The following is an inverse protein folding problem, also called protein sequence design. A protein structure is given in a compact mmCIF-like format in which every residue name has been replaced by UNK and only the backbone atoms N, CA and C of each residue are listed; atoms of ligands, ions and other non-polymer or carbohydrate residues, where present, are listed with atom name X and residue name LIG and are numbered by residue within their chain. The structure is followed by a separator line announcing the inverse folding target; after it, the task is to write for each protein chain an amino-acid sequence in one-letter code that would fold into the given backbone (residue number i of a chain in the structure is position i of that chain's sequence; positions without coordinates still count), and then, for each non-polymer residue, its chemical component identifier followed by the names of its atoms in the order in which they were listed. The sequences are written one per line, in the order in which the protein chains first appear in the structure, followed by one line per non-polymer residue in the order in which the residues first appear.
data_IF_588530167893
#
_entry.id   IF_588530167893
#
_cell.length_a   1.000
_cell.length_b   1.000
_cell.length_c   1.000
_cell.angle_alpha   90.00
_cell.angle_beta   90.00
_cell.angle_gamma   90.00
#
_symmetry.space_group_name_H-M   'P 1'
#
loop_
_entity.id
_entity.type
_entity.pdbx_description
1 polymer ?
#
# COMPACT_ATOMS: atom_id res chain seq x y z
N UNK A 1 3.33 -0.68 11.59
CA UNK A 1 2.26 -0.90 10.55
C UNK A 1 1.05 -0.29 10.76
N UNK A 2 0.31 0.37 9.88
CA UNK A 2 -1.37 0.06 9.61
C UNK A 2 -2.05 -0.48 7.89
N UNK A 3 -2.64 -1.17 8.44
CA UNK A 3 -3.07 -1.59 7.34
C UNK A 3 -4.96 -1.46 7.47
N UNK A 4 -5.51 -1.21 6.77
CA UNK A 4 -6.99 -1.00 6.45
C UNK A 4 -8.12 -0.94 5.48
N UNK A 5 -9.07 -1.75 5.27
CA UNK A 5 -9.59 -2.42 4.43
C UNK A 5 -10.29 -0.70 4.28
N UNK A 6 -10.72 -0.09 3.10
CA UNK A 6 -11.76 1.29 3.27
C UNK A 6 -12.29 1.00 1.89
N UNK A 7 -13.65 1.85 1.64
CA UNK A 7 -14.50 1.67 0.57
C UNK A 7 -14.12 3.87 0.34
N UNK A 8 -13.76 4.16 -1.15
CA UNK A 8 -14.25 5.15 -1.50
C UNK A 8 -14.68 5.51 -2.68
N UNK A 9 -16.03 5.57 -3.35
CA UNK A 9 -16.77 5.34 -4.73
C UNK A 9 -17.12 6.56 -5.01
N UNK A 10 -17.06 6.97 -6.37
CA UNK A 10 -17.49 7.88 -7.15
C UNK A 10 -19.02 7.16 -8.00
N UNK A 11 -19.91 7.97 -7.26
CA UNK A 11 -21.56 7.57 -7.83
C UNK A 11 -21.46 8.49 -9.21
N UNK A 12 -21.11 9.30 -9.44
CA UNK A 12 -20.72 10.44 -10.41
C UNK A 12 -20.11 11.21 -10.52
N UNK A 13 -19.43 11.74 -11.40
CA UNK A 13 -18.17 12.89 -11.41
C UNK A 13 -18.49 14.02 -10.71
N UNK A 14 -19.91 14.54 -10.28
CA UNK A 14 -20.01 15.33 -9.19
C UNK A 14 -19.62 15.34 -8.04
N UNK A 15 -19.44 14.18 -7.59
CA UNK A 15 -19.21 13.52 -6.30
C UNK A 15 -17.96 13.40 -5.72
N UNK A 16 -17.42 14.18 -4.26
CA UNK A 16 -16.32 14.76 -3.65
C UNK A 16 -16.29 14.00 -2.93
N UNK A 17 -14.99 13.60 -1.83
CA UNK A 17 -14.84 13.42 -0.80
C UNK A 17 -13.47 12.49 -0.58
N UNK A 18 -13.48 12.30 0.77
CA UNK A 18 -12.32 11.13 1.14
C UNK A 18 -12.38 10.20 1.63
N UNK A 19 -11.49 9.74 2.20
CA UNK A 19 -11.24 8.69 3.47
C UNK A 19 -10.02 8.61 3.64
N UNK A 20 -9.42 9.25 4.80
CA UNK A 20 -8.11 9.18 5.02
C UNK A 20 -7.74 8.35 6.32
N UNK A 21 -6.76 7.63 6.94
CA UNK A 21 -5.81 7.31 8.16
C UNK A 21 -4.70 8.24 8.00
N UNK A 22 -4.29 9.50 9.46
CA UNK A 22 -3.78 9.31 10.17
C UNK A 22 -2.82 8.70 10.91
N UNK A 23 -1.64 8.84 11.40
CA UNK A 23 -0.53 8.38 12.68
C UNK A 23 -0.29 9.60 13.13
N UNK A 24 -0.70 9.95 14.09
CA UNK A 24 -0.31 11.04 15.17
C UNK A 24 0.57 10.92 15.78
N UNK A 25 1.15 11.56 16.29
CA UNK A 25 2.38 11.94 17.88
C UNK A 25 1.82 11.55 18.85
N UNK A 26 2.11 11.82 20.09
CA UNK A 26 1.76 12.15 21.61
C UNK A 26 0.84 13.34 21.61
N UNK A 27 1.37 14.32 20.73
CA UNK A 27 1.05 15.82 20.96
C UNK A 27 -0.22 16.31 19.82
N UNK A 28 -0.67 14.69 19.09
CA UNK A 28 -1.48 14.77 18.35
C UNK A 28 -0.78 15.66 16.79
N UNK A 29 -0.08 15.61 16.78
CA UNK A 29 0.87 16.32 15.67
C UNK A 29 0.94 14.60 14.78
N UNK A 30 0.46 15.33 13.02
CA UNK A 30 0.77 14.37 11.96
C UNK A 30 2.33 13.70 11.96
N UNK A 31 2.25 12.55 11.83
CA UNK A 31 3.72 11.90 11.31
C UNK A 31 3.32 11.31 10.31
N UNK A 32 2.77 11.04 9.58
CA UNK A 32 2.00 10.45 8.65
C UNK A 32 0.18 10.35 8.00
N UNK A 33 0.07 9.80 6.92
CA UNK A 33 -1.00 9.74 6.59
C UNK A 33 -0.99 8.48 5.11
N UNK A 34 -2.55 7.68 5.18
CA UNK A 34 -2.85 6.91 3.85
C UNK A 34 -3.98 7.58 3.78
N UNK A 35 -4.39 7.80 2.69
CA UNK A 35 -5.73 7.84 2.11
C UNK A 35 -6.17 7.62 0.58
N UNK A 36 -7.34 7.54 0.05
CA UNK A 36 -8.23 8.09 -0.94
C UNK A 36 -9.09 9.14 -0.94
N UNK A 37 -9.10 9.67 -2.45
CA UNK A 37 -10.01 10.52 -1.77
C UNK A 37 -10.62 11.31 -3.70
N UNK A 38 -11.65 11.87 -3.85
CA UNK A 38 -11.80 12.64 -4.99
C UNK A 38 -12.13 14.26 -4.60
N UNK A 39 -10.81 15.01 -5.32
CA UNK A 39 -10.54 16.09 -5.13
C UNK A 39 -11.53 16.91 -6.69
N UNK A 40 -11.42 16.52 -7.51
CA UNK A 40 -12.05 17.07 -8.80
C UNK A 40 -13.64 17.52 -8.90
N UNK A 41 -14.21 18.12 -9.29
CA UNK A 41 -15.52 18.41 -9.88
C UNK A 41 -15.71 18.14 -10.89
N UNK A 42 -16.60 17.94 -11.62
CA UNK A 42 -17.24 16.88 -13.12
C UNK A 42 -15.94 15.73 -13.49
N UNK A 43 -15.55 15.28 -12.59
CA UNK A 43 -14.44 14.07 -13.18
C UNK A 43 -14.43 12.90 -11.78
N UNK A 44 -14.43 11.71 -12.23
CA UNK A 44 -14.57 10.65 -11.52
C UNK A 44 -12.66 10.35 -11.34
N UNK A 45 -12.43 10.85 -10.31
CA UNK A 45 -10.65 10.34 -10.51
C UNK A 45 -9.84 10.36 -9.09
N UNK A 46 -10.50 9.06 -8.85
CA UNK A 46 -9.87 8.97 -6.90
C UNK A 46 -8.51 9.14 -6.98
N UNK A 47 -7.96 9.86 -5.98
CA UNK A 47 -6.52 9.81 -5.75
C UNK A 47 -5.99 8.96 -4.59
N UNK A 48 -4.91 8.02 -4.88
CA UNK A 48 -3.99 7.38 -3.67
C UNK A 48 -3.23 7.90 -2.95
N UNK A 49 -2.88 8.29 -1.83
CA UNK A 49 -1.72 8.91 -1.36
C UNK A 49 -1.62 8.29 -0.01
N UNK A 50 0.29 7.85 0.08
CA UNK A 50 0.62 7.76 1.28
C UNK A 50 1.62 8.99 1.60
N UNK A 51 1.74 9.36 2.68
CA UNK A 51 2.46 10.78 3.13
C UNK A 51 3.28 10.39 4.29
N UNK A 52 4.97 10.90 4.38
CA UNK A 52 5.43 10.62 6.12
C UNK A 52 5.34 12.15 6.05
N UNK A 53 5.26 13.00 7.44
CA UNK A 53 5.11 14.09 7.54
C UNK A 53 3.55 14.92 7.87
N UNK A 54 3.48 16.23 7.46
CA UNK A 54 2.52 17.10 7.70
C UNK A 54 2.95 18.22 6.53
N UNK A 55 1.29 18.97 6.42
CA UNK A 55 1.31 19.62 5.88
C UNK A 55 2.55 20.17 4.84
N UNK A 56 3.46 21.68 4.81
CA UNK A 56 4.50 22.07 4.13
C UNK A 56 5.71 20.77 4.09
N UNK A 57 6.16 20.57 5.64
CA UNK A 57 7.17 19.30 5.66
C UNK A 57 6.41 17.66 5.43
N UNK A 58 6.57 18.02 4.38
CA UNK A 58 6.16 16.28 4.07
C UNK A 58 7.18 15.61 3.09
N UNK A 59 7.06 14.14 2.72
CA UNK A 59 7.31 13.30 1.60
C UNK A 59 6.35 12.73 1.33
N UNK A 60 5.91 12.60 0.27
CA UNK A 60 4.74 11.64 -0.44
C UNK A 60 5.54 10.75 -1.21
N UNK A 61 5.15 9.81 -0.84
CA UNK A 61 5.83 8.48 -0.62
C UNK A 61 5.00 7.44 -2.07
N UNK A 62 3.41 7.94 -2.41
CA UNK A 62 2.13 7.41 -2.96
C UNK A 62 1.55 8.77 -3.27
N UNK A 63 1.26 9.07 -3.99
CA UNK A 63 0.56 10.62 -4.63
C UNK A 63 -0.16 10.22 -6.02
N UNK A 64 -0.91 9.55 -6.32
CA UNK A 64 -1.63 9.38 -8.14
C UNK A 64 -2.77 8.61 -8.40
N UNK A 65 -2.76 8.48 -9.31
CA UNK A 65 -4.32 8.06 -9.49
C UNK A 65 -4.23 6.63 -10.17
N UNK A 66 -3.19 6.26 -10.04
CA UNK A 66 -2.84 5.04 -10.76
C UNK A 66 -2.16 4.98 -12.22
N UNK A 67 -2.03 3.84 -12.83
CA UNK A 67 -1.80 3.42 -14.14
C UNK A 67 -2.82 4.52 -15.22
N UNK A 68 -4.12 3.96 -14.58
CA UNK A 68 -5.26 5.18 -15.47
C UNK A 68 -5.86 6.05 -14.45
N UNK A 69 -6.26 7.14 -15.20
CA UNK A 69 -6.58 8.11 -14.55
C UNK A 69 -7.76 7.51 -13.69
N UNK A 70 -8.39 6.58 -14.01
CA UNK A 70 -9.52 5.69 -13.53
C UNK A 70 -9.52 4.91 -12.82
N UNK A 71 -8.04 4.34 -12.68
CA UNK A 71 -7.44 3.15 -11.73
C UNK A 71 -8.05 3.13 -10.84
N UNK A 72 -7.93 4.21 -9.81
CA UNK A 72 -8.30 3.71 -8.49
C UNK A 72 -10.48 4.13 -8.24
N UNK A 73 -10.83 4.40 -9.29
CA UNK A 73 -12.09 5.06 -8.88
C UNK A 73 -12.90 3.36 -8.93
N UNK A 74 -14.29 4.21 -7.89
CA UNK A 74 -15.30 3.00 -7.02
C UNK A 74 -14.21 2.00 -5.74
N UNK A 75 -13.46 2.49 -5.62
CA UNK A 75 -12.59 2.21 -4.84
C UNK A 75 -12.92 1.12 -3.24
N UNK A 76 -12.71 -0.06 -3.53
CA UNK A 76 -12.78 -0.82 -2.77
C UNK A 76 -11.33 -1.78 -2.34
N UNK A 77 -10.89 -1.47 -1.36
CA UNK A 77 -9.62 -2.54 -1.29
C UNK A 77 -8.40 -2.00 0.15
N UNK A 78 -7.67 -2.41 0.31
CA UNK A 78 -6.38 -1.70 0.93
C UNK A 78 -5.54 -0.26 1.04
N UNK A 79 -5.82 0.06 2.28
CA UNK A 79 -4.29 1.51 2.25
C UNK A 79 -3.41 1.09 3.48
N UNK A 80 -2.31 1.37 3.06
CA UNK A 80 -0.87 0.30 3.76
C UNK A 80 -0.04 1.68 4.05
N UNK A 81 0.23 1.51 5.25
CA UNK A 81 1.52 2.83 5.79
C UNK A 81 2.55 2.13 6.84
N UNK A 82 3.85 1.98 6.31
CA UNK A 82 4.70 0.94 7.45
C UNK A 82 5.95 1.77 7.74
N UNK A 83 6.52 2.07 8.57
CA UNK A 83 7.70 2.66 9.13
C UNK A 83 8.37 1.44 10.13
N UNK A 84 9.85 1.31 9.98
CA UNK A 84 11.01 0.91 10.53
C UNK A 84 11.83 1.55 10.50
N UNK A 85 12.58 2.43 11.36
CA UNK A 85 13.19 3.11 11.87
C UNK A 85 13.17 4.32 10.77
N UNK A 86 14.65 4.46 9.51
CA UNK A 86 14.25 5.83 8.81
C UNK A 86 13.31 5.31 7.32
N UNK A 87 13.02 3.89 7.43
CA UNK A 87 12.88 3.21 5.90
C UNK A 87 11.07 3.61 6.34
N UNK A 88 10.31 3.89 5.15
CA UNK A 88 8.63 4.10 5.00
C UNK A 88 8.59 3.42 3.68
N UNK A 89 7.41 2.78 4.00
CA UNK A 89 6.56 2.28 2.57
C UNK A 89 5.12 2.49 2.56
N UNK A 90 4.58 2.64 1.49
CA UNK A 90 3.36 2.50 1.11
C UNK A 90 3.06 1.76 0.38
N UNK A 91 1.33 1.30 0.82
CA UNK A 91 0.75 0.32 -0.40
C UNK A 91 -0.53 0.78 -0.58
N UNK A 92 -1.00 0.59 -1.73
CA UNK A 92 -2.53 1.01 -1.87
C UNK A 92 -3.44 -0.45 -2.93
N UNK A 93 -4.26 -1.11 -2.62
CA UNK A 93 -4.26 -2.37 -3.46
C UNK A 93 -6.26 -2.30 -3.65
N UNK A 94 -6.60 -2.66 -4.60
CA UNK A 94 -7.75 -2.67 -4.75
C UNK A 94 -8.35 -4.03 -4.49
N UNK A 95 -9.53 -4.52 -4.29
CA UNK A 95 -9.98 -5.57 -3.98
C UNK A 95 -11.30 -5.89 -4.71
N UNK A 96 -11.63 -6.83 -5.72
CA UNK A 96 -12.36 -7.44 -6.36
C UNK A 96 -13.65 -8.00 -5.90
N UNK A 97 -14.97 -7.64 -6.56
CA UNK A 97 -16.02 -8.31 -6.36
C UNK A 97 -15.88 -9.67 -5.43
N UNK A 98 -14.58 -10.65 -5.68
CA UNK A 98 -14.63 -11.51 -5.63
C UNK A 98 -13.58 -11.77 -4.24
N UNK A 99 -13.19 -10.62 -3.70
CA UNK A 99 -12.47 -10.57 -2.58
C UNK A 99 -11.09 -10.58 -2.64
N UNK A 100 -10.50 -10.90 -4.34
CA UNK A 100 -9.14 -11.00 -4.58
C UNK A 100 -8.38 -9.50 -4.67
N UNK A 101 -7.14 -9.38 -4.69
CA UNK A 101 -6.53 -8.87 -4.97
C UNK A 101 -6.05 -8.64 -6.30
N UNK A 102 -6.48 -6.93 -7.05
CA UNK A 102 -6.51 -7.10 -8.08
C UNK A 102 -5.46 -5.83 -9.07
N UNK A 103 -5.52 -4.98 -8.58
CA UNK A 103 -4.79 -3.75 -8.72
C UNK A 103 -4.10 -3.21 -7.42
N UNK A 104 -2.43 -3.12 -7.46
CA UNK A 104 -1.68 -2.70 -6.50
C UNK A 104 -0.67 -1.62 -6.52
N UNK A 105 -0.39 -0.82 -6.05
CA UNK A 105 0.76 0.27 -6.13
C UNK A 105 1.70 0.38 -5.04
N UNK A 106 3.10 0.04 -4.74
CA UNK A 106 3.86 0.02 -3.56
C UNK A 106 4.57 1.01 -3.48
N UNK A 107 5.48 1.60 -2.99
CA UNK A 107 6.06 2.07 -3.27
C UNK A 107 7.00 2.55 -1.91
N UNK A 108 8.30 2.71 -1.95
CA UNK A 108 9.46 2.79 -0.45
C UNK A 108 10.33 4.01 -0.04
N UNK A 109 10.64 4.34 0.89
CA UNK A 109 11.53 5.58 0.57
C UNK A 109 12.68 5.51 1.97
N UNK A 110 13.90 6.07 1.93
CA UNK A 110 14.38 6.11 3.15
C UNK A 110 14.90 7.59 3.29
N UNK A 111 14.40 7.96 4.25
CA UNK A 111 14.50 9.23 4.98
C UNK A 111 15.82 9.12 5.55
N UNK A 112 16.69 9.69 4.75
CA UNK A 112 18.48 9.79 4.62
C UNK A 112 19.18 10.85 5.93
N UNK A 113 18.16 11.65 6.02
CA UNK A 113 18.23 12.94 6.90
C UNK A 113 17.33 13.03 8.32
N UNK A 114 17.06 11.16 8.34
CA UNK A 114 16.29 11.52 9.69
C UNK A 114 15.12 12.57 10.02
N UNK A 115 14.30 13.05 9.52
CA UNK A 115 13.73 14.13 9.53
C UNK A 115 12.24 13.77 9.83
N UNK A 116 11.63 12.25 9.73
CA UNK A 116 10.24 12.21 9.94
C UNK A 116 10.26 10.61 10.60
N UNK A 117 11.18 10.91 11.97
CA UNK A 117 11.69 9.78 12.95
C UNK A 117 10.56 9.95 13.81
N UNK A 118 9.39 10.53 13.83
CA UNK A 118 8.37 10.98 15.39
C UNK A 118 7.94 9.57 15.43
N UNK A 119 7.36 9.06 16.66
CA UNK A 119 6.67 8.09 17.68
C UNK A 119 5.40 8.37 16.98
N UNK A 120 4.60 7.49 17.10
CA UNK A 120 2.95 7.26 16.53
C UNK A 120 2.47 6.79 17.80
N UNK A 121 1.67 7.88 18.19
CA UNK A 121 0.67 7.21 19.75
C UNK A 121 -0.80 7.50 19.41
N UNK A 122 -1.28 7.61 18.31
CA UNK A 122 -2.48 8.17 18.00
C UNK A 122 -3.19 7.74 16.92
N UNK A 123 -3.99 7.00 16.29
CA UNK A 123 -4.63 7.02 14.85
C UNK A 123 -5.79 7.58 14.60
N UNK A 124 -6.37 8.61 14.08
CA UNK A 124 -7.45 9.33 13.52
C UNK A 124 -7.59 8.83 11.94
N UNK A 125 -9.34 8.40 11.85
CA UNK A 125 -9.98 8.28 10.89
C UNK A 125 -10.82 9.50 10.17
N UNK A 126 -10.32 9.95 8.63
CA UNK A 126 -11.17 10.97 8.89
C UNK A 126 -12.01 10.84 7.58
N UNK A 127 -13.13 11.03 7.50
CA UNK A 127 -14.07 10.94 6.04
C UNK A 127 -15.04 12.02 6.46
N UNK A 128 -15.01 12.59 5.28
CA UNK A 128 -15.68 13.87 5.03
C UNK A 128 -15.74 14.04 3.62
N UNK A 129 -17.16 14.82 2.93
CA UNK A 129 -17.39 15.59 1.66
C UNK A 129 -16.57 16.59 1.89
N UNK A 130 -16.92 17.18 0.51
CA UNK A 130 -16.73 18.38 -0.21
C UNK A 130 -17.45 19.90 -0.24
N UNK A 131 -17.76 20.75 0.67
CA UNK A 131 -18.41 21.98 0.90
C UNK A 131 -20.00 21.31 0.19
N UNK A 132 -20.54 22.00 -0.91
CA UNK A 132 -22.02 21.32 -1.46
C UNK A 132 -21.84 20.55 -2.31
N UNK A 133 -20.40 19.93 -2.60
CA UNK A 133 -20.75 18.72 -3.35
C UNK A 133 -21.44 17.76 -3.10
N UNK A 134 -21.77 16.92 -4.27
CA UNK A 134 -22.86 15.49 -3.34
C UNK A 134 -21.55 14.79 -2.81
N UNK A 135 -21.88 13.81 -1.78
CA UNK A 135 -20.47 13.14 -1.10
C UNK A 135 -20.68 11.99 -2.16
N UNK A 136 -19.25 11.31 -2.06
CA UNK A 136 -18.92 9.94 -2.29
C UNK A 136 -19.60 9.04 -1.27
N UNK A 137 -19.18 7.69 -1.76
CA UNK A 137 -19.28 6.94 -0.53
C UNK A 137 -18.23 6.22 0.44
N UNK A 138 -17.91 6.86 1.58
CA UNK A 138 -16.95 6.53 1.99
C UNK A 138 -16.94 5.83 3.20
N UNK A 139 -16.06 4.41 3.21
CA UNK A 139 -16.18 3.88 4.78
C UNK A 139 -14.81 3.31 5.19
N UNK A 140 -14.76 2.66 6.56
CA UNK A 140 -13.42 1.64 6.92
C UNK A 140 -14.12 0.68 7.23
N UNK A 141 -13.95 -0.17 6.64
CA UNK A 141 -14.51 -1.68 7.26
C UNK A 141 -13.37 -2.59 8.01
N UNK A 142 -12.13 -2.36 7.98
CA UNK A 142 -11.34 -2.88 9.12
C UNK A 142 -9.89 -2.12 9.63
N UNK A 143 -9.55 -2.28 10.65
CA UNK A 143 -8.58 -1.07 10.91
C UNK A 143 -7.36 -2.36 11.54
N UNK A 144 -5.76 -2.46 11.13
CA UNK A 144 -4.88 -3.32 12.35
C UNK A 144 -3.59 -2.33 12.05
N UNK A 145 -3.50 -2.08 13.29
CA UNK A 145 -2.35 -0.87 13.62
C UNK A 145 -1.73 -2.10 14.87
N UNK A 146 -0.22 -2.57 14.20
CA UNK A 146 0.85 -3.06 14.56
C UNK A 146 2.48 -2.80 14.62
N UNK A 147 2.90 -2.99 15.73
CA UNK A 147 4.17 -2.51 16.54
C UNK A 147 5.06 -3.52 15.84
N UNK A 148 5.98 -3.05 14.42
CA UNK A 148 7.01 -4.38 14.15
C UNK A 148 7.82 -4.00 15.43
N UNK A 149 8.22 -5.17 15.85
CA UNK A 149 9.36 -5.54 16.94
C UNK A 149 10.21 -6.18 16.01
N UNK A 150 11.47 -5.49 16.24
CA UNK A 150 12.91 -6.04 15.78
C UNK A 150 13.09 -7.55 16.48
N UNK A 151 12.72 -8.72 16.16
CA UNK A 151 13.64 -10.09 16.81
C UNK A 151 15.07 -9.77 16.84
N UNK A 152 15.35 -9.82 18.53
CA UNK A 152 16.85 -10.15 18.59
C UNK A 152 17.31 -10.91 18.99
N UNK A 153 16.48 -12.32 18.62
CA UNK A 153 16.97 -13.82 17.74
C UNK A 153 16.39 -14.15 16.82
N UNK A 154 17.00 -14.83 16.17
CA UNK A 154 17.24 -15.57 14.60
C UNK A 154 15.44 -16.57 14.89
N UNK A 155 14.26 -15.94 14.88
CA UNK A 155 13.53 -17.12 14.44
C UNK A 155 12.81 -16.81 13.16
N UNK A 156 13.47 -17.66 12.06
CA UNK A 156 12.92 -18.08 10.88
C UNK A 156 11.57 -18.12 11.15
N UNK A 157 10.81 -16.96 10.57
CA UNK A 157 9.07 -17.32 10.55
C UNK A 157 8.51 -18.41 9.40
N UNK A 158 7.94 -19.19 9.57
CA UNK A 158 7.64 -20.35 8.68
C UNK A 158 6.15 -20.10 7.91
N UNK A 159 6.66 -18.71 6.74
CA UNK A 159 5.55 -18.17 6.29
C UNK A 159 4.38 -19.37 5.17
N UNK A 160 5.43 -20.19 4.70
CA UNK A 160 4.58 -21.21 3.78
C UNK A 160 4.75 -22.31 4.31
N UNK A 161 3.95 -23.38 3.92
CA UNK A 161 3.70 -24.60 4.19
C UNK A 161 3.55 -25.19 2.93
N UNK A 162 4.10 -26.92 2.86
CA UNK A 162 4.10 -27.62 1.68
C UNK A 162 2.52 -27.53 1.13
N UNK A 163 2.41 -27.49 -0.46
CA UNK A 163 1.14 -27.27 -0.51
C UNK A 163 0.57 -25.95 -1.38
N UNK A 164 1.80 -24.81 -0.46
CA UNK A 164 0.74 -23.56 -0.93
C UNK A 164 1.40 -22.82 -2.11
N UNK A 165 0.46 -22.48 -2.50
CA UNK A 165 0.52 -21.66 -4.11
C UNK A 165 1.14 -20.26 -3.67
N UNK A 166 2.64 -20.09 -4.34
CA UNK A 166 3.30 -18.24 -4.15
C UNK A 166 3.16 -17.97 -5.15
N UNK A 167 2.44 -16.74 -5.19
CA UNK A 167 2.70 -15.25 -6.47
C UNK A 167 3.09 -14.30 -6.17
N UNK A 168 3.86 -14.24 -6.90
CA UNK A 168 4.82 -12.78 -6.93
C UNK A 168 4.63 -12.29 -8.46
N UNK A 169 3.99 -11.07 -8.31
CA UNK A 169 4.41 -10.78 -9.58
C UNK A 169 4.61 -8.86 -9.70
N UNK A 170 5.85 -8.69 -10.02
CA UNK A 170 5.88 -7.38 -9.77
C UNK A 170 5.77 -6.59 -11.12
N UNK A 171 4.82 -7.26 -11.87
CA UNK A 171 4.53 -5.99 -12.79
C UNK A 171 3.12 -4.97 -12.01
N UNK A 172 2.65 -5.52 -11.25
CA UNK A 172 1.59 -4.94 -10.33
C UNK A 172 1.92 -4.51 -8.64
N UNK A 173 3.41 -5.54 -8.25
CA UNK A 173 3.72 -5.11 -7.31
C UNK A 173 3.06 -6.04 -5.99
N UNK A 174 2.02 -7.02 -6.53
CA UNK A 174 1.32 -8.11 -5.60
C UNK A 174 2.16 -9.49 -5.40
N UNK A 175 1.61 -9.83 -3.91
CA UNK A 175 2.35 -11.24 -3.12
C UNK A 175 0.93 -11.61 -2.92
N UNK A 176 1.00 -13.16 -3.39
CA UNK A 176 0.00 -13.75 -3.12
C UNK A 176 0.18 -15.03 -2.79
N UNK A 177 0.04 -15.42 -1.01
CA UNK A 177 -0.44 -16.65 -0.67
C UNK A 177 -1.77 -17.49 -0.92
N UNK A 178 -1.66 -18.72 -1.78
CA UNK A 178 -3.12 -19.56 -2.09
C UNK A 178 -3.99 -18.43 -2.79
N UNK A 179 -3.80 -17.48 -3.18
CA UNK A 179 -4.84 -16.62 -3.98
C UNK A 179 -4.88 -14.81 -2.93
N UNK A 180 -4.54 -15.45 -1.62
CA UNK A 180 -4.80 -14.77 -0.64
C UNK A 180 -3.60 -13.79 -0.71
N UNK A 181 -3.72 -12.54 -0.60
CA UNK A 181 -2.58 -11.18 -0.37
C UNK A 181 -1.43 -11.36 1.04
N UNK A 182 -0.48 -11.17 0.58
CA UNK A 182 0.42 -11.71 1.84
C UNK A 182 1.28 -10.66 1.83
N UNK A 183 1.15 -9.11 0.96
CA UNK A 183 2.34 -7.80 1.41
C UNK A 183 2.86 -7.97 2.47
N UNK A 184 1.81 -8.05 3.66
CA UNK A 184 2.28 -7.71 4.92
C UNK A 184 3.26 -9.23 5.08
N UNK A 185 4.03 -9.85 4.61
CA UNK A 185 4.59 -10.97 4.73
C UNK A 185 6.21 -10.59 4.10
N UNK A 186 6.16 -9.82 2.86
CA UNK A 186 7.56 -9.44 2.09
C UNK A 186 8.32 -8.64 3.98
N UNK A 187 9.79 -9.15 3.32
CA UNK A 187 10.78 -8.32 4.44
C UNK A 187 10.19 -6.78 3.91
N UNK A 188 9.67 -6.28 5.01
CA UNK A 188 9.78 -4.70 5.20
C UNK A 188 10.72 -3.80 4.05
N UNK A 189 11.94 -4.53 4.44
CA UNK A 189 13.35 -3.57 3.56
C UNK A 189 13.52 -4.35 2.61
N UNK A 190 12.89 -5.05 1.76
CA UNK A 190 13.18 -6.07 0.40
C UNK A 190 12.36 -4.98 -0.78
N UNK A 191 13.00 -5.13 -1.99
CA UNK A 191 12.77 -4.81 -3.12
C UNK A 191 11.85 -6.18 -3.98
N UNK A 192 11.31 -5.96 -5.00
CA UNK A 192 10.35 -6.48 -5.60
C UNK A 192 11.06 -7.19 -7.01
N UNK A 193 11.47 -8.25 -7.52
CA UNK A 193 12.31 -8.97 -8.60
C UNK A 193 12.27 -7.64 -9.91
N UNK A 194 13.40 -7.42 -10.25
CA UNK A 194 13.62 -7.00 -11.36
C UNK A 194 14.46 -7.75 -12.79
N UNK A 195 13.93 -7.27 -13.53
CA UNK A 195 14.79 -7.79 -14.49
C UNK A 195 15.71 -6.78 -15.26
N UNK A 196 16.87 -6.90 -15.59
CA UNK A 196 17.64 -6.16 -16.10
C UNK A 196 18.07 -6.37 -17.92
N UNK A 197 18.37 -5.49 -18.40
CA UNK A 197 19.25 -6.29 -19.84
C UNK A 197 20.43 -6.71 -19.84
N UNK A 198 20.23 -8.11 -20.16
CA UNK A 198 21.58 -8.65 -19.94
C UNK A 198 21.23 -10.11 -19.34
N UNK A 199 22.15 -11.21 -18.96
CA UNK A 199 21.98 -12.06 -18.02
C UNK A 199 21.22 -11.81 -16.45
N UNK A 200 20.43 -12.39 -16.66
CA UNK A 200 19.73 -12.43 -14.77
C UNK A 200 19.90 -13.42 -14.28
N UNK A 201 19.84 -13.92 -12.53
CA UNK A 201 20.09 -15.04 -11.94
C UNK A 201 18.76 -14.84 -11.07
N UNK A 202 17.94 -15.18 -11.05
CA UNK A 202 16.92 -15.77 -10.35
C UNK A 202 17.02 -16.56 -9.45
N UNK A 203 17.41 -16.95 -7.85
CA UNK A 203 17.63 -17.74 -7.02
C UNK A 203 16.88 -17.87 -6.39
N UNK A 204 16.13 -19.08 -5.57
CA UNK A 204 15.15 -18.99 -4.69
C UNK A 204 15.72 -20.23 -3.58
N UNK A 205 16.02 -19.43 -2.65
CA UNK A 205 16.59 -20.21 -1.35
C UNK A 205 15.76 -20.88 0.50
N UNK A 206 15.46 -21.71 0.69
CA UNK A 206 15.92 -22.86 0.27
C UNK A 206 15.84 -23.55 -1.19
N UNK A 207 16.65 -23.93 -2.33
CA UNK A 207 16.50 -24.66 -3.55
C UNK A 207 15.49 -25.61 -3.55
N UNK A 208 15.35 -26.40 -2.36
CA UNK A 208 14.18 -27.69 -2.59
C UNK A 208 12.91 -27.31 -1.88
N UNK A 209 12.16 -26.04 -1.62
CA UNK A 209 10.92 -26.19 -1.47
C UNK A 209 10.01 -26.08 -2.00
N UNK A 210 10.00 -26.53 -3.65
CA UNK A 210 9.01 -26.70 -4.34
C UNK A 210 9.41 -26.61 -5.86
N UNK A 211 8.51 -26.19 -6.72
CA UNK A 211 8.53 -26.20 -8.43
C UNK A 211 8.35 -24.74 -8.40
N UNK A 212 8.99 -23.89 -8.96
CA UNK A 212 9.19 -22.51 -9.69
C UNK A 212 8.96 -22.43 -11.06
N UNK A 213 8.06 -21.67 -11.38
CA UNK A 213 7.66 -21.45 -12.65
C UNK A 213 8.02 -19.52 -12.71
N UNK A 214 8.66 -19.13 -13.85
CA UNK A 214 9.34 -17.86 -14.13
C UNK A 214 8.48 -17.28 -15.45
N UNK A 215 7.63 -16.28 -15.53
CA UNK A 215 7.59 -15.63 -16.42
C UNK A 215 7.77 -14.51 -16.95
N UNK A 216 8.25 -14.00 -17.59
CA UNK A 216 8.44 -12.28 -18.12
C UNK A 216 8.41 -11.92 -19.54
N UNK A 217 7.74 -10.97 -19.40
CA UNK A 217 7.65 -10.09 -20.59
C UNK A 217 8.65 -8.73 -21.60
N UNK A 218 9.20 -8.95 -22.11
CA UNK A 218 10.02 -7.82 -22.42
C UNK A 218 9.95 -6.61 -23.01
N UNK A 219 10.64 -5.75 -22.14
CA UNK A 219 9.79 -4.65 -22.46
C UNK A 219 10.86 -3.68 -23.49
N UNK A 220 10.57 -3.36 -24.69
CA UNK A 220 11.61 -2.17 -25.56
C UNK A 220 12.62 -3.06 -25.85
N UNK A 221 12.78 -3.02 -27.32
CA UNK A 221 14.08 -3.09 -27.89
C UNK A 221 15.04 -2.18 -28.22
#
# INVERSE_FOLDING_TARGET
TLDAIVECRNLNPATMGRVELYLLDENSVVVGKVGMFDAYRNSSENFGEVMAGNGDYNHLIIAETGYYRTTWNDFYGRLHIARVGNYWQGDIALIDEKGNYHTEKFAQWWDTGNSFMKKVAQIVIHICSFNDAPSLIAAVHDIKVQKVNSNTERQIPYIVQKGDLVEIDSSDASIRINGADAINIKDFMSDYIRIEKGKNEIEISPNNIGQVDVTYRERYR
#
